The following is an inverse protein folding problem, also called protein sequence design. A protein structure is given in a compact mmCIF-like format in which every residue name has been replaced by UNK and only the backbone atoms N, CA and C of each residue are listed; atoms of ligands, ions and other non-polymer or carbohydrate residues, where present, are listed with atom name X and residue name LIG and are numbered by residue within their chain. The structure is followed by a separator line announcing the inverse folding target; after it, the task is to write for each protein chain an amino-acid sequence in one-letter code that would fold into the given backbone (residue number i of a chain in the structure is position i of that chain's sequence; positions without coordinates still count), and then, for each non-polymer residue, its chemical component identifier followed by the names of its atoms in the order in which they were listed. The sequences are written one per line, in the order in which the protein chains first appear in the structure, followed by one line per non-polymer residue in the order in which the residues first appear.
data_IF_931652731751
#
_entry.id   IF_931652731751
#
_cell.length_a   1.000
_cell.length_b   1.000
_cell.length_c   1.000
_cell.angle_alpha   90.00
_cell.angle_beta   90.00
_cell.angle_gamma   90.00
#
_symmetry.space_group_name_H-M   'P 1'
#
loop_
_entity.id
_entity.type
_entity.pdbx_description
1 polymer ?
#
# COMPACT_ATOMS: atom_id res chain seq x y z
N UNK A 1 18.65 -14.57 -2.19
CA UNK A 1 17.18 -14.82 -2.07
C UNK A 1 16.60 -14.93 -0.58
N UNK A 2 16.15 -13.49 -0.12
CA UNK A 2 15.62 -13.66 1.03
C UNK A 2 14.19 -13.74 1.20
N UNK A 3 13.51 -15.14 2.68
CA UNK A 3 12.30 -14.98 2.96
C UNK A 3 11.49 -14.28 3.72
N UNK A 4 12.64 -14.12 4.46
CA UNK A 4 11.67 -13.14 5.23
C UNK A 4 12.61 -12.67 6.92
N UNK A 5 12.92 -11.37 7.21
CA UNK A 5 13.42 -10.88 8.34
C UNK A 5 12.15 -10.22 9.08
N UNK A 6 12.67 -10.07 10.47
CA UNK A 6 11.65 -9.13 11.25
C UNK A 6 11.28 -7.57 10.75
N UNK A 7 12.34 -7.35 10.70
CA UNK A 7 12.33 -5.77 9.67
C UNK A 7 11.17 -6.24 8.52
N UNK A 8 11.16 -6.40 8.03
CA UNK A 8 10.14 -6.59 6.39
C UNK A 8 9.17 -6.77 7.21
N UNK A 9 8.96 -7.76 7.82
CA UNK A 9 7.35 -8.04 8.62
C UNK A 9 6.94 -7.09 8.87
N UNK A 10 7.50 -6.15 9.89
CA UNK A 10 7.32 -5.03 10.38
C UNK A 10 6.59 -4.08 9.85
N UNK A 11 7.34 -3.92 8.49
CA UNK A 11 7.14 -3.14 7.11
C UNK A 11 5.87 -3.30 6.74
N UNK A 12 5.53 -4.39 6.36
CA UNK A 12 4.06 -5.07 5.84
C UNK A 12 3.58 -4.91 7.01
N UNK A 13 3.57 -4.92 8.32
CA UNK A 13 2.42 -4.91 8.86
C UNK A 13 1.76 -3.12 9.39
N UNK A 14 2.97 -2.96 9.14
CA UNK A 14 2.60 -1.05 9.01
C UNK A 14 1.94 -0.81 7.47
N UNK A 15 2.32 -1.33 6.35
CA UNK A 15 1.61 -0.88 4.75
C UNK A 15 0.01 -1.70 5.42
N UNK A 16 0.25 -2.37 6.00
CA UNK A 16 -1.58 -3.03 6.11
C UNK A 16 -2.46 -2.02 7.11
N UNK A 17 -1.64 -1.73 8.16
CA UNK A 17 -2.30 -1.19 9.25
C UNK A 17 -2.55 0.41 7.86
N UNK A 18 -1.76 0.99 7.29
CA UNK A 18 -1.98 2.55 6.60
C UNK A 18 -3.11 1.81 5.02
N UNK A 19 -3.54 0.38 5.03
CA UNK A 19 -4.03 0.09 3.96
C UNK A 19 -5.75 0.00 4.63
N UNK A 20 -6.00 -0.31 5.60
CA UNK A 20 -7.08 0.02 6.53
C UNK A 20 -7.21 1.58 6.99
N UNK A 21 -6.25 2.02 7.51
CA UNK A 21 -6.81 3.38 8.42
C UNK A 21 -6.90 4.58 7.05
N UNK A 22 -6.57 4.53 6.52
CA UNK A 22 -6.54 5.26 4.88
C UNK A 22 -8.28 5.54 4.74
N UNK A 23 -8.69 4.25 4.13
CA UNK A 23 -9.58 4.46 4.04
C UNK A 23 -10.75 4.48 4.83
N UNK A 24 -10.21 4.30 6.24
CA UNK A 24 -11.82 4.20 7.23
C UNK A 24 -11.08 6.00 7.87
N UNK A 25 -10.44 6.24 7.85
CA UNK A 25 -10.56 7.85 7.94
C UNK A 25 -11.53 8.74 6.95
N UNK A 26 -11.29 8.33 5.73
CA UNK A 26 -12.08 8.87 4.49
C UNK A 26 -13.28 8.25 4.62
N UNK A 27 -13.99 7.28 4.52
CA UNK A 27 -15.40 7.01 5.37
C UNK A 27 -16.34 7.64 6.44
N UNK A 28 -15.01 7.87 7.58
CA UNK A 28 -15.50 8.68 9.20
C UNK A 28 -15.97 10.61 8.65
N UNK A 29 -14.62 10.69 7.46
CA UNK A 29 -14.85 12.06 7.04
C UNK A 29 -16.19 12.15 6.11
N UNK A 30 -16.19 11.42 5.03
CA UNK A 30 -17.40 11.74 3.93
C UNK A 30 -18.49 11.48 4.45
N UNK A 31 -19.21 10.35 5.35
CA UNK A 31 -20.24 10.30 6.73
C UNK A 31 -20.47 11.61 7.05
N UNK A 32 -19.49 12.11 7.88
CA UNK A 32 -19.54 13.34 9.34
C UNK A 32 -20.28 14.80 8.03
N UNK A 33 -19.21 14.32 6.87
CA UNK A 33 -19.74 15.84 5.96
C UNK A 33 -20.87 15.75 5.51
N UNK A 34 -21.56 14.64 4.69
CA UNK A 34 -22.34 14.13 4.44
C UNK A 34 -23.80 14.48 5.53
N UNK A 35 -24.27 14.34 6.28
CA UNK A 35 -24.82 14.45 7.56
C UNK A 35 -24.85 16.26 7.82
N UNK A 36 -23.63 16.95 7.36
CA UNK A 36 -23.65 18.36 7.82
C UNK A 36 -24.57 19.07 6.27
N UNK A 37 -24.34 18.54 5.72
CA UNK A 37 -24.42 19.32 3.88
C UNK A 37 -25.52 18.37 3.14
N UNK A 38 -26.63 17.69 3.29
CA UNK A 38 -27.22 16.65 2.36
C UNK A 38 -27.62 17.22 1.52
N UNK A 39 -27.37 18.28 0.28
CA UNK A 39 -27.42 18.60 -1.15
C UNK A 39 -26.26 18.90 -1.45
N UNK A 40 -24.83 18.68 -1.57
CA UNK A 40 -23.91 18.47 -2.09
C UNK A 40 -23.58 17.47 -2.69
N UNK A 41 -23.43 17.47 -4.17
CA UNK A 41 -23.60 16.61 -5.32
C UNK A 41 -22.60 15.38 -5.06
N UNK A 42 -22.79 13.96 -5.00
CA UNK A 42 -22.32 12.43 -4.38
C UNK A 42 -20.65 12.74 -5.76
N UNK A 43 -20.52 13.36 -6.22
CA UNK A 43 -19.59 12.83 -7.20
C UNK A 43 -18.00 13.24 -6.12
N UNK A 44 -18.13 13.78 -5.22
CA UNK A 44 -16.82 14.27 -4.29
C UNK A 44 -16.26 13.12 -3.77
N UNK A 45 -17.37 12.48 -3.17
CA UNK A 45 -17.01 11.06 -2.67
C UNK A 45 -16.62 9.94 -3.35
N UNK A 46 -17.58 9.72 -4.47
CA UNK A 46 -16.52 8.52 -5.21
C UNK A 46 -15.28 9.11 -5.77
N UNK A 47 -15.10 10.03 -6.44
CA UNK A 47 -13.79 10.49 -6.40
C UNK A 47 -12.64 10.53 -5.41
N UNK A 48 -13.20 10.66 -4.46
CA UNK A 48 -11.90 10.34 -3.47
C UNK A 48 -11.46 8.92 -3.14
N UNK A 49 -12.61 8.16 -3.24
CA UNK A 49 -12.79 6.78 -3.34
C UNK A 49 -11.24 6.42 -4.48
N UNK A 50 -11.95 6.85 -5.41
CA UNK A 50 -11.02 6.49 -6.43
C UNK A 50 -9.59 6.67 -6.29
N UNK A 51 -9.33 8.32 -5.59
CA UNK A 51 -7.54 8.75 -5.75
C UNK A 51 -7.38 8.00 -4.59
N UNK A 52 -8.07 7.44 -3.23
CA UNK A 52 -7.08 6.12 -2.45
C UNK A 52 -6.59 5.01 -3.56
N UNK A 53 -7.40 4.63 -4.49
CA UNK A 53 -7.33 3.43 -5.31
C UNK A 53 -6.03 3.41 -6.12
N UNK A 54 -6.09 4.58 -6.75
CA UNK A 54 -5.30 4.60 -7.91
C UNK A 54 -3.94 5.58 -7.29
N UNK A 55 -3.77 6.35 -5.99
CA UNK A 55 -2.84 7.17 -6.21
C UNK A 55 -2.21 6.57 -4.88
N UNK A 56 -2.94 6.76 -3.59
CA UNK A 56 -2.70 6.93 -2.40
C UNK A 56 -1.92 5.13 -1.72
N UNK A 57 -3.24 4.29 -1.87
CA UNK A 57 -2.20 2.52 -2.08
C UNK A 57 -1.48 2.20 -2.68
N UNK A 58 -1.34 2.96 -4.47
CA UNK A 58 -0.07 2.39 -4.52
C UNK A 58 0.89 2.88 -4.56
N UNK A 59 0.88 4.49 -4.25
CA UNK A 59 2.27 5.02 -3.96
C UNK A 59 3.08 4.38 -2.57
N UNK A 60 2.09 4.51 -1.62
CA UNK A 60 2.45 3.72 -0.14
C UNK A 60 3.32 2.59 -0.47
N UNK A 61 2.58 1.28 -1.10
CA UNK A 61 3.11 0.57 -1.55
C UNK A 61 4.75 0.52 -2.17
N UNK A 62 4.74 1.49 -3.39
CA UNK A 62 6.04 1.44 -3.86
C UNK A 62 6.89 2.22 -2.84
N UNK A 63 6.68 2.78 -1.97
CA UNK A 63 7.56 3.93 -0.77
C UNK A 63 8.11 2.88 0.26
N UNK A 64 7.40 1.94 0.60
CA UNK A 64 7.72 0.79 1.97
C UNK A 64 8.15 -0.28 1.15
N UNK A 65 7.56 -0.92 0.13
CA UNK A 65 8.72 -1.56 -0.70
C UNK A 65 10.24 -1.00 -1.61
N UNK A 66 9.99 -0.23 -1.95
CA UNK A 66 11.43 0.58 -2.07
C UNK A 66 12.09 0.77 -1.39
N UNK A 67 11.19 1.06 0.03
CA UNK A 67 12.59 1.24 0.89
C UNK A 67 12.79 0.20 1.87
N UNK A 68 12.26 -0.90 2.07
CA UNK A 68 12.31 -2.17 2.10
C UNK A 68 13.51 -3.02 1.36
N UNK A 69 13.31 -2.68 0.02
CA UNK A 69 14.90 -3.32 -0.73
C UNK A 69 15.77 -2.36 -0.26
N UNK A 70 15.94 -1.34 -0.19
CA UNK A 70 16.94 -0.63 -0.24
C UNK A 70 18.01 -0.69 1.30
N UNK A 71 17.29 -1.28 2.34
CA UNK A 71 17.81 -1.28 3.48
C UNK A 71 18.10 -3.33 3.98
N UNK A 72 17.22 -3.67 3.11
CA UNK A 72 17.11 -5.00 3.55
C UNK A 72 17.51 -6.17 2.27
N UNK A 73 17.42 -5.48 0.80
CA UNK A 73 17.47 -6.51 0.25
C UNK A 73 16.71 -6.80 -0.62
N UNK A 74 16.78 -7.59 -1.51
CA UNK A 74 15.66 -8.47 -2.21
C UNK A 74 15.02 -9.32 -1.67
N UNK A 75 13.57 -9.03 -1.54
CA UNK A 75 12.24 -9.92 -0.97
C UNK A 75 10.99 -10.51 -1.59
N UNK A 76 10.88 -11.78 -1.75
CA UNK A 76 9.92 -12.01 -2.44
C UNK A 76 8.24 -12.24 -1.84
N UNK A 77 8.71 -11.40 -0.37
CA UNK A 77 7.00 -11.19 0.06
C UNK A 77 6.93 -10.21 -0.20
N UNK A 78 6.90 -9.43 -1.34
CA UNK A 78 6.88 -7.99 -1.78
C UNK A 78 5.59 -8.61 -3.19
N UNK A 79 5.89 -9.41 -3.32
CA UNK A 79 5.30 -10.08 -4.62
C UNK A 79 3.89 -10.27 -4.00
N UNK A 80 3.17 -10.87 -2.82
CA UNK A 80 1.61 -11.62 -2.41
C UNK A 80 1.72 -10.57 -1.18
N UNK A 81 2.36 -9.40 -0.74
CA UNK A 81 2.35 -8.80 0.91
C UNK A 81 1.10 -7.73 0.26
N UNK A 82 1.29 -6.73 -0.86
CA UNK A 82 0.37 -5.84 -0.72
C UNK A 82 -1.02 -6.58 -1.31
N UNK A 83 -1.46 -7.89 -1.92
CA UNK A 83 -2.57 -8.02 -2.26
C UNK A 83 -3.19 -8.65 -0.85
N UNK A 84 -2.43 -9.24 -0.24
CA UNK A 84 -2.89 -10.05 1.23
C UNK A 84 -3.05 -8.88 1.82
N UNK A 85 -2.53 -7.70 2.21
CA UNK A 85 -3.22 -6.77 2.95
C UNK A 85 -3.86 -5.74 2.55
N UNK A 86 -4.54 -6.08 1.07
CA UNK A 86 -5.61 -5.26 0.33
C UNK A 86 -6.95 -6.21 0.52
N UNK A 87 -6.66 -7.52 0.81
CA UNK A 87 -7.86 -8.53 0.57
C UNK A 87 -8.76 -8.08 2.11
N UNK A 88 -8.43 -7.43 3.38
CA UNK A 88 -9.04 -6.53 4.49
C UNK A 88 -9.78 -5.27 4.07
N UNK A 89 -9.24 -4.77 3.53
CA UNK A 89 -10.07 -3.55 3.23
C UNK A 89 -10.66 -3.38 1.84
N UNK A 90 -10.28 -4.52 1.39
CA UNK A 90 -11.18 -4.65 0.00
C UNK A 90 -12.85 -4.86 0.55
N UNK A 91 -12.96 -6.06 0.91
CA UNK A 91 -14.20 -6.26 1.39
C UNK A 91 -14.84 -5.18 2.36
N UNK A 92 -13.99 -4.54 3.24
CA UNK A 92 -14.64 -3.73 4.18
C UNK A 92 -15.02 -1.98 3.44
N UNK A 93 -14.29 -1.67 3.01
CA UNK A 93 -14.45 -0.59 1.95
C UNK A 93 -14.56 -0.39 0.61
N UNK A 94 -14.36 -1.35 -0.16
CA UNK A 94 -14.28 -1.36 -1.22
C UNK A 94 -15.35 -2.49 -1.84
N UNK A 95 -15.15 -2.52 -3.52
CA UNK A 95 -16.07 -4.12 -4.37
C UNK A 95 -15.07 -5.00 -4.63
N UNK A 96 -15.66 -6.23 -4.71
CA UNK A 96 -14.82 -7.08 -5.08
C UNK A 96 -14.61 -7.21 -6.64
N UNK A 97 -14.62 -6.05 -7.15
CA UNK A 97 -13.89 -5.81 -8.88
C UNK A 97 -12.78 -4.82 -8.25
N UNK A 98 -12.49 -5.08 -6.82
CA UNK A 98 -11.33 -4.14 -6.76
C UNK A 98 -10.19 -5.11 -6.67
N UNK A 99 -10.57 -6.06 -6.38
CA UNK A 99 -8.81 -7.72 -6.57
C UNK A 99 -8.44 -7.27 -7.49
N UNK A 100 -8.03 -6.83 -8.17
CA UNK A 100 -6.97 -6.35 -9.55
C UNK A 100 -6.33 -5.17 -9.03
N UNK A 101 -6.93 -4.57 -8.37
CA UNK A 101 -5.71 -3.33 -7.84
C UNK A 101 -5.22 -4.26 -6.82
N UNK A 102 -5.15 -5.07 -6.06
CA UNK A 102 -4.59 -5.62 -5.39
C UNK A 102 -3.14 -6.69 -5.97
N UNK A 103 -3.94 -7.14 -7.14
CA UNK A 103 -2.89 -7.95 -7.85
C UNK A 103 -1.84 -6.40 -8.40
N UNK A 104 -2.28 -5.31 -9.13
CA UNK A 104 -1.69 -4.35 -9.39
C UNK A 104 -0.54 -4.12 -8.75
N UNK A 105 -1.11 -3.91 -7.45
CA UNK A 105 0.19 -3.12 -6.34
C UNK A 105 0.82 -4.28 -5.61
N UNK A 106 0.64 -5.47 -6.04
CA UNK A 106 2.11 -6.52 -5.70
C UNK A 106 3.24 -6.79 -6.83
N UNK A 107 2.23 -6.60 -8.39
CA UNK A 107 3.70 -6.20 -9.39
C UNK A 107 4.17 -4.48 -8.69
N UNK A 108 3.59 -3.72 -8.37
CA UNK A 108 4.40 -2.78 -8.28
C UNK A 108 4.90 -2.63 -7.24
N UNK A 109 4.38 -3.44 -6.09
CA UNK A 109 5.48 -3.97 -4.96
C UNK A 109 7.04 -4.60 -5.24
N UNK A 110 6.82 -5.50 -6.09
CA UNK A 110 7.92 -6.43 -5.96
C UNK A 110 8.81 -5.78 -7.05
N UNK A 111 8.31 -4.91 -7.56
CA UNK A 111 9.34 -3.96 -8.93
C UNK A 111 9.74 -2.82 -7.95
N UNK A 112 9.23 -2.50 -7.35
CA UNK A 112 9.76 -1.28 -6.07
C UNK A 112 10.77 -1.56 -5.54
N UNK A 113 10.36 -3.04 -4.51
CA UNK A 113 11.22 -3.79 -4.07
C UNK A 113 12.33 -3.88 -4.44
N UNK A 114 12.69 -4.97 -6.29
CA UNK A 114 13.87 -5.20 -6.70
C UNK A 114 14.70 -3.66 -6.85
N UNK A 115 14.31 -3.01 -7.46
CA UNK A 115 14.78 -1.67 -7.55
C UNK A 115 15.35 -0.52 -6.45
N UNK A 116 14.83 -0.85 -5.46
CA UNK A 116 15.23 -0.69 -3.94
C UNK A 116 16.25 -1.63 -3.47
N UNK A 117 16.67 -2.71 -3.57
CA UNK A 117 17.58 -3.36 -3.78
C UNK A 117 19.00 -3.66 -4.17
N UNK A 118 18.76 -2.72 -5.87
CA UNK A 118 20.02 -2.12 -6.35
C UNK A 118 20.48 -1.27 -5.90
N UNK A 119 19.80 -0.33 -5.28
CA UNK A 119 20.32 0.91 -4.54
C UNK A 119 21.22 0.10 -3.50
N UNK A 120 20.80 -0.90 -3.00
CA UNK A 120 21.23 -1.27 -1.76
C UNK A 120 22.95 -1.50 -2.04
N UNK A 121 23.01 -2.59 -3.30
CA UNK A 121 24.41 -3.25 -3.83
C UNK A 121 24.99 -2.10 -3.84
N UNK A 122 24.98 -0.77 -4.57
CA UNK A 122 25.54 0.50 -5.10
C UNK A 122 26.46 1.07 -3.89
N UNK A 123 25.73 0.39 -2.37
CA UNK A 123 26.26 1.93 -1.36
C UNK A 123 27.77 0.83 -0.73
N UNK A 124 28.89 1.43 -1.17
CA UNK A 124 30.21 0.97 -0.65
C UNK A 124 30.14 0.43 1.23
N UNK A 125 30.59 -1.27 0.96
CA UNK A 125 30.51 -1.70 2.14
C UNK A 125 31.62 -1.31 3.02
N UNK A 126 31.35 -0.02 3.69
CA UNK A 126 31.96 0.22 5.10
C UNK A 126 31.78 -0.48 6.55
N UNK A 127 33.08 -1.42 6.06
CA UNK A 127 33.20 -2.08 7.29
C UNK A 127 33.49 -1.08 7.88
N UNK A 128 33.04 -1.13 9.41
CA UNK A 128 33.41 -1.37 10.30
C UNK A 128 34.48 -2.49 10.78
#
# INVERSE_FOLDING_TARGET
MRWATKSTWIRIAVLFAAYLILPAILLGITRTLSITHPTGTWDGAKSSWLAILFLILPLITIDVAAWDGMKEGWSFLWALAPLICFLLPMFLFFNDSALIYGIIYSVLGIVANAVGSLFSLVRPRRRQ
#
